data_IF_241231227008
#
_entry.id   IF_241231227008
#
_cell.length_a   1.000
_cell.length_b   1.000
_cell.length_c   1.000
_cell.angle_alpha   90.00
_cell.angle_beta   90.00
_cell.angle_gamma   90.00
#
_symmetry.space_group_name_H-M   'P 1'
#
loop_
_entity.id
_entity.type
_entity.pdbx_description
1 polymer ?
#
# COMPACT_ATOMS: atom_id res chain seq x y z
N UNK A 1 13.79 7.58 10.27
CA UNK A 1 12.80 6.72 11.42
C UNK A 1 12.88 5.25 11.89
N UNK A 2 12.13 4.80 12.71
CA UNK A 2 12.51 3.33 13.07
C UNK A 2 11.75 2.56 12.21
N UNK A 3 12.41 1.53 12.13
CA UNK A 3 11.67 -0.26 11.37
C UNK A 3 10.37 0.10 12.01
N UNK A 4 10.41 -0.34 12.64
CA UNK A 4 8.84 -0.85 13.31
C UNK A 4 7.60 0.77 12.74
N UNK A 5 7.71 1.97 12.66
CA UNK A 5 6.81 2.76 11.86
C UNK A 5 6.87 2.55 10.86
N UNK A 6 7.54 2.25 9.59
CA UNK A 6 7.38 1.65 8.43
C UNK A 6 6.63 0.09 8.58
N UNK A 7 7.00 -0.67 9.31
CA UNK A 7 6.01 -1.59 9.19
C UNK A 7 4.56 -1.87 9.59
N UNK A 8 4.59 -0.71 10.95
CA UNK A 8 3.12 -0.30 11.19
C UNK A 8 2.26 0.35 10.21
N UNK A 9 2.93 1.16 9.62
CA UNK A 9 2.21 2.25 8.61
C UNK A 9 1.98 1.08 7.17
N UNK A 10 2.94 0.35 6.98
CA UNK A 10 2.62 -0.64 5.98
C UNK A 10 1.52 -2.09 6.11
N UNK A 11 1.14 -1.98 7.66
CA UNK A 11 0.11 -3.02 8.18
C UNK A 11 1.05 -4.44 7.99
N UNK A 12 2.36 -4.51 8.25
CA UNK A 12 3.25 -5.66 8.41
C UNK A 12 3.36 -5.65 10.40
N UNK A 13 2.87 -4.97 10.92
CA UNK A 13 2.61 -4.82 12.29
C UNK A 13 1.65 -4.16 12.43
N UNK A 14 0.94 -4.16 13.94
CA UNK A 14 -0.32 -3.44 14.21
C UNK A 14 0.37 -3.30 16.20
N UNK A 15 1.58 -3.40 16.24
CA UNK A 15 2.65 -2.99 17.22
C UNK A 15 2.99 -1.35 17.60
N UNK A 16 2.23 -0.73 18.11
CA UNK A 16 2.33 0.81 18.18
C UNK A 16 4.20 1.09 18.41
N UNK A 17 4.62 2.05 17.37
CA UNK A 17 6.18 2.13 17.53
C UNK A 17 6.45 2.96 19.01
N UNK A 18 7.66 3.22 19.82
CA UNK A 18 7.51 3.59 20.71
C UNK A 18 7.97 5.18 20.40
N UNK A 19 7.14 5.92 21.09
CA UNK A 19 7.53 7.54 20.98
C UNK A 19 6.44 8.03 20.11
N UNK A 20 5.18 7.07 19.78
CA UNK A 20 4.50 7.96 18.63
C UNK A 20 3.53 7.56 19.97
N UNK A 21 2.42 8.72 19.28
CA UNK A 21 1.31 8.13 19.66
C UNK A 21 -0.28 7.72 18.74
N UNK A 22 -1.14 6.86 19.24
CA UNK A 22 -1.68 6.03 18.15
C UNK A 22 -2.18 6.40 17.99
N UNK A 23 -3.30 7.98 18.20
CA UNK A 23 -4.28 8.03 16.70
C UNK A 23 -3.36 9.03 15.79
N UNK A 24 -2.19 9.49 16.04
CA UNK A 24 -1.45 9.96 14.70
C UNK A 24 -0.88 8.98 14.07
N UNK A 25 -0.56 7.80 14.67
CA UNK A 25 0.15 6.52 13.65
C UNK A 25 -0.81 6.06 12.66
N UNK A 26 -2.58 5.99 13.51
CA UNK A 26 -3.83 5.43 12.77
C UNK A 26 -3.97 6.46 11.91
N UNK A 27 -3.99 7.64 12.12
CA UNK A 27 -4.14 8.66 10.93
C UNK A 27 -3.24 8.66 9.73
N UNK A 28 -2.11 8.65 10.31
CA UNK A 28 -0.94 8.13 9.06
C UNK A 28 -0.93 7.01 8.19
N UNK A 29 -1.52 6.02 8.64
CA UNK A 29 -1.87 4.78 7.77
C UNK A 29 -3.02 4.60 7.16
N UNK A 30 -4.17 5.73 7.47
CA UNK A 30 -5.04 5.96 6.85
C UNK A 30 -4.28 6.96 5.58
N UNK A 31 -4.00 7.70 5.57
CA UNK A 31 -3.43 9.19 4.66
C UNK A 31 -2.84 8.15 3.64
N UNK A 32 -1.55 7.15 3.83
CA UNK A 32 -1.23 6.50 3.08
C UNK A 32 -1.88 5.66 2.39
N UNK A 33 -2.89 5.13 2.65
CA UNK A 33 -3.59 4.10 1.85
C UNK A 33 -4.42 5.26 1.12
N UNK A 34 -4.94 6.30 1.55
CA UNK A 34 -5.80 6.86 0.70
C UNK A 34 -4.75 8.06 -0.27
N UNK A 35 -3.44 8.18 -0.12
CA UNK A 35 -2.90 8.66 -1.50
C UNK A 35 -2.41 8.30 -2.25
N UNK A 36 -2.49 6.68 -2.30
CA UNK A 36 -1.98 5.24 -3.00
C UNK A 36 -3.10 5.24 -3.38
N UNK A 37 -4.29 5.02 -3.09
CA UNK A 37 -5.81 4.31 -3.90
C UNK A 37 -5.97 5.83 -5.06
N UNK A 38 -5.90 6.97 -4.67
CA UNK A 38 -5.84 8.02 -5.42
C UNK A 38 -5.36 8.61 -6.51
N UNK A 39 -3.69 7.89 -6.39
CA UNK A 39 -2.60 8.16 -7.46
C UNK A 39 -3.01 6.49 -8.22
N UNK A 40 -2.98 5.56 -7.88
CA UNK A 40 -3.66 4.38 -8.53
C UNK A 40 -4.47 4.51 -9.32
N UNK A 41 -5.85 4.90 -8.84
CA UNK A 41 -6.74 5.11 -9.74
C UNK A 41 -7.10 6.49 -10.48
N UNK A 42 -6.27 7.64 -10.65
CA UNK A 42 -5.75 7.94 -11.18
C UNK A 42 -4.94 7.60 -12.58
N UNK A 43 -3.85 6.95 -12.14
CA UNK A 43 -3.09 6.07 -12.84
C UNK A 43 -3.67 5.00 -14.15
N UNK A 44 -4.52 4.72 -13.37
CA UNK A 44 -5.17 3.19 -13.91
C UNK A 44 -6.70 3.19 -13.73
N UNK A 45 -7.15 3.96 -14.33
CA UNK A 45 -8.83 4.56 -14.40
C UNK A 45 -9.60 2.58 -14.48
N UNK A 46 -9.48 2.64 -15.53
CA UNK A 46 -9.57 1.18 -16.31
C UNK A 46 -10.12 -0.16 -14.84
N UNK A 47 -8.71 -0.05 -14.89
CA UNK A 47 -8.43 -0.77 -13.44
C UNK A 47 -9.32 -0.86 -12.39
N UNK A 48 -9.42 0.10 -11.71
CA UNK A 48 -10.36 0.90 -10.97
C UNK A 48 -11.79 0.68 -11.08
N UNK A 49 -11.94 0.90 -12.53
CA UNK A 49 -13.59 0.56 -12.79
C UNK A 49 -13.66 -1.03 -12.98
N UNK A 50 -12.91 -1.74 -12.66
CA UNK A 50 -12.97 -3.25 -13.20
C UNK A 50 -13.30 -3.84 -12.07
N UNK A 51 -12.98 -3.61 -10.87
CA UNK A 51 -13.09 -3.97 -9.58
C UNK A 51 -13.97 -3.31 -8.96
N UNK A 52 -15.02 -3.96 -7.85
CA UNK A 52 -15.57 -3.48 -6.53
C UNK A 52 -14.69 -2.93 -5.44
N UNK A 53 -15.41 -1.91 -4.61
CA UNK A 53 -14.60 -1.42 -3.79
C UNK A 53 -13.69 -2.17 -2.68
N UNK A 54 -14.58 -3.63 -2.39
CA UNK A 54 -14.22 -4.26 -1.64
C UNK A 54 -12.44 -4.78 -2.10
N UNK A 55 -12.77 -5.22 -3.21
CA UNK A 55 -11.94 -5.90 -4.04
C UNK A 55 -10.16 -4.87 -4.58
N UNK A 56 -10.92 -3.34 -4.67
CA UNK A 56 -9.84 -2.57 -4.73
C UNK A 56 -9.13 -1.99 -3.66
N UNK A 57 -10.00 -2.26 -2.35
CA UNK A 57 -8.39 -2.29 -1.05
C UNK A 57 -8.59 -3.34 -0.89
N UNK A 58 -8.80 -4.27 -0.78
CA UNK A 58 -7.70 -5.41 -0.38
C UNK A 58 -6.35 -5.27 -1.17
N UNK A 59 -6.82 -5.15 -2.67
CA UNK A 59 -5.55 -5.55 -3.83
C UNK A 59 -4.65 -3.91 -3.33
N UNK A 60 -5.32 -3.31 -2.78
CA UNK A 60 -4.17 -1.94 -2.56
C UNK A 60 -3.52 -2.11 -0.80
N UNK A 61 -4.46 -2.90 -0.18
CA UNK A 61 -3.69 -3.25 1.03
C UNK A 61 -2.87 -4.37 1.15
N UNK A 62 -2.78 -5.54 0.08
CA UNK A 62 -1.83 -6.16 0.33
C UNK A 62 -0.44 -5.41 -0.73
N UNK A 63 -0.72 -4.68 -1.65
CA UNK A 63 0.24 -4.45 -2.38
C UNK A 63 0.77 -3.36 -1.36
N UNK A 64 0.32 -2.52 -0.71
CA UNK A 64 1.38 -1.62 0.49
C UNK A 64 2.03 -2.17 1.41
N UNK A 65 1.20 -3.74 1.64
CA UNK A 65 2.03 -4.31 2.88
C UNK A 65 2.89 -5.30 2.09
N UNK A 66 3.08 -5.82 0.55
CA UNK A 66 3.76 -6.97 0.20
C UNK A 66 5.20 -6.27 -0.74
N UNK A 67 4.05 -5.06 -1.43
CA UNK A 67 5.21 -4.28 -2.38
C UNK A 67 6.95 -3.93 -2.14
N UNK A 68 7.93 -4.36 -3.10
CA UNK A 68 9.33 -3.80 -2.55
C UNK A 68 9.25 -2.16 -2.94
N UNK A 69 8.15 -1.30 -2.77
CA UNK A 69 8.23 -0.09 -2.84
C UNK A 69 8.71 0.75 -1.65
N UNK A 70 9.93 0.81 -1.51
CA UNK A 70 10.56 1.50 -0.51
C UNK A 70 10.56 3.59 -0.41
N UNK A 71 10.58 3.67 -1.71
CA UNK A 71 10.45 5.44 -2.28
C UNK A 71 9.49 6.09 -1.47
N UNK A 72 9.86 7.09 -0.29
CA UNK A 72 8.85 8.00 -0.12
C UNK A 72 8.11 8.97 -1.08
N UNK A 73 8.66 8.81 -2.29
CA UNK A 73 7.97 9.51 -3.40
C UNK A 73 7.31 8.79 -4.37
N UNK A 74 5.80 9.28 -4.81
CA UNK A 74 4.81 8.52 -5.13
C UNK A 74 5.38 8.09 -6.60
N UNK A 75 5.95 9.10 -7.26
CA UNK A 75 6.54 8.99 -8.93
C UNK A 75 6.98 7.26 -8.78
N UNK A 76 6.93 6.90 -8.13
CA UNK A 76 7.67 5.36 -8.48
C UNK A 76 6.42 4.31 -8.32
N UNK A 77 5.92 4.64 -7.44
CA UNK A 77 4.25 4.05 -7.45
C UNK A 77 4.13 3.21 -8.30
N UNK A 78 3.68 3.72 -9.39
CA UNK A 78 3.20 3.30 -10.45
C UNK A 78 3.81 1.61 -11.13
N UNK A 79 4.80 2.11 -11.41
CA UNK A 79 5.98 1.03 -11.35
C UNK A 79 6.13 0.18 -10.73
N UNK A 80 6.40 0.31 -8.98
CA UNK A 80 6.36 -0.73 -8.54
C UNK A 80 4.86 -1.49 -7.87
N UNK A 81 3.64 -1.13 -8.74
CA UNK A 81 2.76 -1.71 -8.31
C UNK A 81 2.61 -2.44 -9.49
N UNK A 82 2.88 -2.20 -10.99
CA UNK A 82 2.82 -3.27 -11.99
C UNK A 82 4.10 -4.14 -11.29
N UNK A 83 4.81 -4.33 -10.82
CA UNK A 83 6.02 -5.22 -10.30
C UNK A 83 5.52 -6.45 -9.59
N UNK A 84 4.75 -5.44 -8.65
CA UNK A 84 3.52 -6.51 -7.71
C UNK A 84 2.79 -7.35 -7.95
N UNK A 85 2.24 -6.87 -9.44
CA UNK A 85 1.25 -7.31 -9.76
C UNK A 85 1.81 -8.61 -10.53
N UNK A 86 2.61 -8.57 -11.29
CA UNK A 86 3.72 -9.70 -11.79
C UNK A 86 3.95 -10.90 -10.91
N UNK A 87 4.16 -10.28 -10.17
CA UNK A 87 4.52 -11.06 -8.83
C UNK A 87 3.98 -11.63 -8.28
N UNK A 88 2.73 -11.36 -8.06
CA UNK A 88 1.82 -11.91 -7.51
C UNK A 88 0.84 -12.94 -8.23
N UNK A 89 1.27 -12.80 -9.82
CA UNK A 89 0.41 -13.76 -10.99
C UNK A 89 1.39 -14.84 -11.16
N UNK A 90 2.69 -14.71 -11.08
CA UNK A 90 3.75 -15.84 -10.82
C UNK A 90 4.08 -16.59 -9.44
N UNK A 91 3.06 -16.18 -8.83
CA UNK A 91 3.06 -16.62 -7.20
C UNK A 91 1.33 -17.50 -7.15
N UNK A 92 0.81 -17.26 -8.62
CA UNK A 92 -0.81 -17.96 -8.40
C UNK A 92 -0.68 -19.03 -9.55
N UNK A 93 0.37 -18.76 -10.42
CA UNK A 93 1.01 -19.51 -11.27
C UNK A 93 1.88 -21.17 -10.22
N UNK A 94 2.09 -21.28 -9.21
CA UNK A 94 2.76 -22.20 -8.98
C UNK A 94 2.15 -23.08 -8.13
#
# INVERSE_FOLDING_TARGET
MPAGFYDYVRGRCDTLPAGYGEPGMRAYRHLVFLGVSQLLAAHYPALRESLSDEEWHFLLAAFIRDSAWDSNYYGDLATSFVDYLDQVEAQDDR
#
